data_IF_709766257242
#
_entry.id   IF_709766257242
#
_cell.length_a   1.000
_cell.length_b   1.000
_cell.length_c   1.000
_cell.angle_alpha   90.00
_cell.angle_beta   90.00
_cell.angle_gamma   90.00
#
_symmetry.space_group_name_H-M   'P 1'
#
loop_
_entity.id
_entity.type
_entity.pdbx_description
1 polymer ?
#
# COMPACT_ATOMS: atom_id res chain seq x y z
N UNK A 1 -13.86 -3.56 -18.63
CA UNK A 1 -13.22 -3.47 -20.10
C UNK A 1 -12.02 -4.28 -20.24
N UNK A 2 -11.19 -4.39 -21.10
CA UNK A 2 -9.59 -5.04 -21.50
C UNK A 2 -9.48 -4.29 -22.59
N UNK A 3 -8.47 -3.57 -22.76
CA UNK A 3 -7.70 -2.83 -23.92
C UNK A 3 -5.81 -2.66 -23.86
N UNK A 4 -5.23 -3.05 -24.95
CA UNK A 4 -3.81 -2.89 -24.69
C UNK A 4 -3.68 -1.25 -23.92
N UNK A 5 -2.84 -1.55 -22.78
CA UNK A 5 -2.53 -0.29 -21.97
C UNK A 5 -1.78 0.98 -22.25
N UNK A 6 -1.81 1.16 -23.47
CA UNK A 6 -1.00 2.81 -23.79
C UNK A 6 -1.18 3.77 -23.39
N UNK A 7 -0.03 4.61 -23.35
CA UNK A 7 0.36 6.23 -22.79
C UNK A 7 -1.65 6.98 -23.55
N UNK A 8 -1.88 6.86 -24.80
CA UNK A 8 -3.00 7.18 -25.16
C UNK A 8 -4.34 6.45 -24.83
N UNK A 9 -4.20 5.30 -24.58
CA UNK A 9 -5.23 4.47 -23.79
C UNK A 9 -5.61 4.86 -22.50
N UNK A 10 -4.72 5.23 -21.95
CA UNK A 10 -4.64 5.94 -20.25
C UNK A 10 -5.08 7.37 -20.20
N UNK A 11 -5.10 7.98 -21.42
CA UNK A 11 -5.36 9.61 -21.47
C UNK A 11 -6.27 9.64 -21.61
N UNK A 12 -7.12 8.81 -22.56
CA UNK A 12 -8.80 8.85 -22.74
C UNK A 12 -9.35 8.13 -21.43
N UNK A 13 -9.22 7.48 -20.65
CA UNK A 13 -9.70 7.07 -19.94
C UNK A 13 -10.50 8.44 -19.26
N UNK A 14 -11.87 8.78 -18.96
CA UNK A 14 -12.12 9.65 -18.67
C UNK A 14 -12.63 8.81 -17.24
N UNK A 15 -12.91 9.95 -16.25
CA UNK A 15 -13.29 9.69 -14.81
C UNK A 15 -14.75 9.50 -15.06
N UNK A 16 -15.39 8.53 -14.18
CA UNK A 16 -16.74 8.19 -13.96
C UNK A 16 -17.06 8.69 -12.68
N UNK A 17 -18.60 8.25 -12.55
CA UNK A 17 -19.26 8.23 -11.12
C UNK A 17 -19.15 7.24 -10.20
N UNK A 18 -18.00 6.87 -10.39
CA UNK A 18 -17.43 5.11 -9.49
C UNK A 18 -16.03 5.01 -10.29
N UNK A 19 -15.04 4.71 -9.11
CA UNK A 19 -13.84 4.15 -9.93
C UNK A 19 -14.01 3.32 -11.48
N UNK A 20 -13.08 3.54 -12.25
CA UNK A 20 -13.43 3.07 -13.49
C UNK A 20 -11.81 2.25 -13.73
N UNK A 21 -12.04 0.91 -14.22
CA UNK A 21 -11.01 0.01 -14.29
C UNK A 21 -10.92 -0.62 -15.34
N UNK A 22 -9.77 -0.22 -16.24
CA UNK A 22 -9.44 -1.01 -17.34
C UNK A 22 -7.86 -1.91 -17.04
N UNK A 23 -8.39 -3.28 -17.53
CA UNK A 23 -7.39 -4.34 -17.80
C UNK A 23 -6.60 -4.22 -18.62
N UNK A 24 -5.26 -4.86 -18.44
CA UNK A 24 -4.83 -4.78 -19.81
C UNK A 24 -4.80 -6.25 -20.46
N UNK A 25 -4.84 -6.36 -21.53
CA UNK A 25 -4.66 -7.12 -22.87
C UNK A 25 -3.69 -7.86 -22.55
N UNK A 26 -2.00 -7.74 -22.43
CA UNK A 26 -0.94 -8.37 -22.74
C UNK A 26 -0.64 -8.93 -21.21
N UNK A 27 -0.86 -8.03 -20.14
CA UNK A 27 -0.69 -9.02 -18.51
C UNK A 27 -1.91 -9.02 -18.48
N UNK A 28 -2.12 -10.33 -18.02
CA UNK A 28 -3.21 -10.60 -16.82
C UNK A 28 -3.18 -9.89 -15.83
N UNK A 29 -4.54 -9.60 -14.93
CA UNK A 29 -4.41 -9.07 -13.85
C UNK A 29 -3.78 -7.54 -13.97
N UNK A 30 -3.04 -7.36 -14.94
CA UNK A 30 -2.19 -5.75 -15.13
C UNK A 30 -3.55 -4.58 -15.22
N UNK A 31 -3.65 -3.37 -14.70
CA UNK A 31 -4.75 -2.57 -14.87
C UNK A 31 -4.45 -1.02 -14.97
N UNK A 32 -5.10 -0.68 -14.96
CA UNK A 32 -5.56 0.84 -14.64
C UNK A 32 -6.74 1.51 -13.77
N UNK A 33 -6.56 1.91 -12.55
CA UNK A 33 -7.97 2.16 -11.79
C UNK A 33 -7.96 3.62 -11.86
N UNK A 34 -8.89 4.51 -12.54
CA UNK A 34 -9.21 5.95 -12.54
C UNK A 34 -10.00 6.60 -11.45
N UNK A 35 -10.11 6.55 -10.69
CA UNK A 35 -10.51 7.13 -9.61
C UNK A 35 -11.69 9.07 -9.98
N UNK A 36 -12.90 8.55 -9.06
CA UNK A 36 -13.93 9.86 -10.02
C UNK A 36 -13.29 11.23 -9.51
N UNK A 37 -11.82 11.22 -9.24
CA UNK A 37 -11.28 12.41 -8.65
C UNK A 37 -10.42 12.88 -10.55
N UNK A 38 -10.50 12.10 -11.27
CA UNK A 38 -9.36 11.73 -12.35
C UNK A 38 -8.09 11.37 -11.76
N UNK A 39 -7.95 10.51 -10.73
CA UNK A 39 -6.39 10.12 -10.57
C UNK A 39 -6.66 9.09 -11.03
N UNK A 40 -5.24 8.62 -11.39
CA UNK A 40 -5.05 7.31 -12.23
C UNK A 40 -4.27 6.25 -11.74
N UNK A 41 -4.08 5.05 -11.24
CA UNK A 41 -3.05 4.59 -10.77
C UNK A 41 -3.52 3.44 -11.58
N UNK A 42 -2.11 2.72 -11.31
CA UNK A 42 -1.86 1.28 -11.97
C UNK A 42 -1.86 0.69 -11.12
N UNK A 43 -2.64 -0.74 -11.12
CA UNK A 43 -3.18 -1.85 -10.56
C UNK A 43 -2.54 -3.47 -10.72
N UNK A 44 -2.20 -3.72 -9.83
CA UNK A 44 -2.07 -5.19 -10.17
C UNK A 44 -3.14 -6.34 -9.26
N UNK A 45 -3.92 -7.58 -9.69
CA UNK A 45 -4.66 -7.96 -9.14
C UNK A 45 -4.10 -9.26 -9.27
N UNK A 46 -3.72 -10.19 -8.31
CA UNK A 46 -3.46 -11.24 -8.36
C UNK A 46 -3.63 -12.58 -7.07
N UNK A 47 -3.17 -13.67 -7.40
CA UNK A 47 -3.83 -14.48 -6.26
C UNK A 47 -2.59 -15.00 -5.33
N UNK A 48 -2.44 -14.69 -3.75
CA UNK A 48 -1.18 -15.27 -3.43
C UNK A 48 -1.87 -15.87 -1.84
N UNK A 49 -1.40 -17.29 -1.65
CA UNK A 49 -1.90 -18.31 -0.54
C UNK A 49 -3.28 -18.44 -0.88
N UNK A 50 -3.98 -18.44 -1.88
CA UNK A 50 -5.26 -19.20 -1.96
C UNK A 50 -5.88 -17.55 -1.82
N UNK A 51 -5.66 -16.19 -1.65
CA UNK A 51 -6.48 -15.10 -1.65
C UNK A 51 -6.07 -14.31 -2.56
N UNK A 52 -7.36 -13.66 -3.03
CA UNK A 52 -7.17 -12.32 -3.84
C UNK A 52 -6.20 -11.54 -3.21
N UNK A 53 -5.56 -10.61 -3.80
CA UNK A 53 -4.80 -9.70 -3.26
C UNK A 53 -4.64 -7.98 -4.50
N UNK A 54 -5.07 -7.18 -4.48
CA UNK A 54 -5.17 -6.10 -4.90
C UNK A 54 -3.67 -5.21 -4.28
N UNK A 55 -2.60 -4.83 -5.77
CA UNK A 55 -1.41 -3.86 -5.42
C UNK A 55 -1.40 -3.15 -6.39
N UNK A 56 -1.52 -1.67 -5.39
CA UNK A 56 -0.99 -0.55 -6.22
C UNK A 56 0.31 -0.22 -6.87
N UNK A 57 0.94 -0.23 -8.18
CA UNK A 57 2.16 -0.13 -8.07
C UNK A 57 2.47 1.50 -8.18
N UNK A 58 1.88 2.27 -9.08
CA UNK A 58 1.95 4.16 -8.34
C UNK A 58 0.94 4.66 -9.63
N UNK A 59 0.99 5.94 -9.45
CA UNK A 59 -0.16 6.87 -9.83
C UNK A 59 0.88 7.36 -11.24
N UNK A 60 -0.19 7.40 -12.18
CA UNK A 60 0.57 8.01 -13.73
C UNK A 60 0.70 9.12 -13.52
N UNK A 61 1.93 8.83 -14.52
CA UNK A 61 2.62 10.36 -14.30
C UNK A 61 4.28 9.91 -14.16
N UNK A 62 5.22 10.77 -13.87
CA UNK A 62 6.48 10.34 -13.84
C UNK A 62 6.82 9.70 -12.46
N UNK A 63 7.42 8.66 -12.11
CA UNK A 63 8.27 7.68 -12.73
C UNK A 63 7.27 6.61 -13.75
N UNK A 64 6.07 6.47 -13.37
CA UNK A 64 5.03 5.47 -13.67
C UNK A 64 4.25 5.68 -15.17
N UNK A 65 5.46 5.41 -15.89
CA UNK A 65 4.50 5.06 -17.27
C UNK A 65 3.93 3.65 -17.77
N UNK A 66 3.00 3.50 -18.72
CA UNK A 66 2.57 2.13 -19.28
C UNK A 66 3.37 0.99 -19.28
N UNK A 67 4.82 1.69 -20.04
CA UNK A 67 5.64 0.59 -19.83
C UNK A 67 6.36 0.04 -18.47
N UNK A 68 7.14 1.24 -18.09
CA UNK A 68 7.53 1.15 -16.80
C UNK A 68 6.21 -0.10 -15.88
N UNK A 69 5.76 0.94 -15.70
CA UNK A 69 4.53 -0.54 -14.94
C UNK A 69 4.35 -1.66 -15.41
N UNK A 70 4.33 -1.93 -16.41
CA UNK A 70 4.10 -2.73 -16.91
C UNK A 70 5.26 -3.89 -16.64
N UNK A 71 6.29 -3.50 -16.94
CA UNK A 71 7.49 -4.38 -16.11
C UNK A 71 7.84 -4.32 -15.09
N UNK A 72 7.09 -3.10 -14.25
CA UNK A 72 7.21 -4.04 -12.96
C UNK A 72 6.16 -4.99 -12.52
N UNK A 73 4.83 -4.72 -13.28
CA UNK A 73 3.65 -6.00 -12.72
C UNK A 73 4.91 -7.14 -13.31
N UNK A 74 4.95 -7.78 -14.39
CA UNK A 74 5.88 -8.24 -14.88
C UNK A 74 6.88 -9.12 -13.76
N UNK A 75 7.48 -8.46 -12.97
CA UNK A 75 8.28 -8.60 -12.00
C UNK A 75 8.25 -8.91 -10.65
N UNK A 76 6.59 -8.71 -10.83
CA UNK A 76 5.32 -8.66 -8.98
C UNK A 76 5.15 -9.94 -9.60
N UNK A 77 4.85 -10.81 -10.63
CA UNK A 77 4.29 -11.68 -11.14
C UNK A 77 5.53 -12.91 -10.63
N UNK A 78 6.47 -12.41 -11.66
CA UNK A 78 7.43 -13.27 -11.78
C UNK A 78 7.95 -13.91 -10.30
N UNK A 79 8.24 -12.59 -9.23
CA UNK A 79 8.35 -12.66 -7.61
C UNK A 79 7.35 -13.85 -7.07
N UNK A 80 6.04 -13.78 -7.70
CA UNK A 80 5.29 -14.59 -7.18
C UNK A 80 4.99 -15.93 -7.44
N UNK A 81 5.52 -16.23 -8.84
CA UNK A 81 5.87 -17.69 -9.47
C UNK A 81 7.08 -18.02 -8.79
N UNK A 82 8.12 -16.86 -8.13
CA UNK A 82 9.37 -17.61 -7.01
C UNK A 82 8.87 -17.97 -5.96
N UNK A 83 7.50 -18.21 -5.43
CA UNK A 83 7.15 -18.21 -4.22
C UNK A 83 7.25 -17.38 -3.04
N UNK A 84 7.36 -16.00 -3.58
CA UNK A 84 7.80 -14.91 -2.90
C UNK A 84 6.46 -13.97 -3.02
N UNK A 85 5.66 -13.41 -1.74
CA UNK A 85 4.51 -12.74 -1.76
C UNK A 85 5.07 -10.93 -1.78
N UNK A 86 4.88 -9.99 -3.03
CA UNK A 86 5.10 -9.00 -2.89
C UNK A 86 4.47 -8.47 -2.16
N UNK A 87 3.14 -8.49 -1.85
CA UNK A 87 1.76 -7.77 -0.76
C UNK A 87 2.32 -8.00 0.43
N UNK A 88 3.03 -9.19 0.82
CA UNK A 88 3.83 -9.23 2.37
C UNK A 88 4.37 -7.57 2.66
N UNK A 89 5.77 -7.64 1.79
CA UNK A 89 6.94 -6.68 1.50
C UNK A 89 6.14 -5.90 2.05
N UNK A 90 5.04 -4.89 1.06
CA UNK A 90 4.44 -3.55 1.36
C UNK A 90 3.89 -3.68 2.52
N UNK A 91 2.68 -4.75 3.05
CA UNK A 91 2.57 -4.99 4.30
C UNK A 91 3.12 -5.30 5.60
N UNK A 92 4.11 -5.40 5.47
CA UNK A 92 5.32 -5.10 6.60
C UNK A 92 5.28 -3.80 6.82
N UNK A 93 5.79 -2.68 5.70
CA UNK A 93 6.24 -1.50 6.07
C UNK A 93 5.25 -1.24 6.17
N UNK A 94 3.87 -1.25 6.56
CA UNK A 94 2.57 -0.77 6.97
C UNK A 94 1.81 -0.82 8.70
N UNK A 95 2.73 -2.31 9.08
CA UNK A 95 2.33 -2.98 9.69
C UNK A 95 3.51 -2.98 10.84
N UNK A 96 3.94 -1.87 11.02
CA UNK A 96 5.45 -1.93 11.68
C UNK A 96 4.87 -0.60 12.97
N UNK A 97 4.58 -0.80 14.12
CA UNK A 97 4.17 -0.12 14.67
C UNK A 97 5.34 0.64 14.97
N UNK A 98 4.96 1.68 14.94
CA UNK A 98 5.94 3.01 15.50
C UNK A 98 6.47 2.92 16.64
N UNK A 99 8.12 2.87 16.77
CA UNK A 99 8.44 2.96 18.34
C UNK A 99 7.51 4.33 19.55
N UNK A 100 7.07 5.24 18.70
CA UNK A 100 6.18 5.69 19.44
C UNK A 100 4.49 5.39 19.74
N UNK A 101 4.17 4.60 18.90
CA UNK A 101 2.87 3.97 19.38
C UNK A 101 3.07 2.66 20.48
N UNK A 102 4.49 2.09 20.27
CA UNK A 102 4.73 0.59 20.96
C UNK A 102 5.18 1.26 22.58
N UNK A 103 5.49 2.68 22.50
CA UNK A 103 6.12 3.32 23.87
C UNK A 103 4.71 3.78 24.32
N UNK A 104 3.72 4.38 23.59
CA UNK A 104 2.53 4.41 24.22
C UNK A 104 1.45 2.98 24.81
N UNK A 105 2.12 2.16 24.25
CA UNK A 105 1.22 0.80 24.55
C UNK A 105 1.99 0.35 25.72
N UNK A 106 3.16 0.22 25.18
CA UNK A 106 3.63 -0.41 26.87
C UNK A 106 3.77 0.73 28.20
N UNK A 107 3.66 1.98 27.99
CA UNK A 107 3.14 2.91 29.31
C UNK A 107 1.95 2.19 29.65
N UNK A 108 1.13 2.54 28.94
CA UNK A 108 -0.74 1.96 29.11
C UNK A 108 -0.50 0.66 29.45
N UNK A 109 -0.39 -0.14 29.12
CA UNK A 109 -0.26 -1.99 29.00
C UNK A 109 0.11 -2.75 30.19
N UNK A 110 1.49 -2.20 30.22
CA UNK A 110 2.67 -2.82 31.23
C UNK A 110 2.87 -2.16 32.65
N UNK A 111 3.03 -0.84 32.68
CA UNK A 111 3.05 -0.26 33.46
C UNK A 111 2.58 -0.43 34.93
N UNK A 112 0.99 -0.05 34.62
CA UNK A 112 0.34 -0.48 35.69
C UNK A 112 0.27 -1.70 36.24
N UNK A 113 0.49 -2.52 35.59
CA UNK A 113 0.35 -3.89 35.97
C UNK A 113 1.80 -4.39 37.19
N UNK A 114 2.65 -3.59 36.85
CA UNK A 114 4.11 -4.10 37.06
C UNK A 114 5.10 -3.29 37.86
N UNK A 115 4.34 -1.59 37.51
CA UNK A 115 5.05 -1.28 38.55
C UNK A 115 4.08 -0.40 39.75
N UNK A 116 4.83 0.02 40.73
CA UNK A 116 3.92 0.48 42.01
C UNK A 116 3.96 1.82 42.10
N UNK A 117 2.79 1.95 42.33
CA UNK A 117 2.12 3.28 41.75
C UNK A 117 2.53 4.86 42.16
N UNK A 118 3.37 4.80 43.21
CA UNK A 118 4.54 6.03 43.85
C UNK A 118 5.27 6.15 42.79
N UNK A 119 5.65 5.63 42.04
CA UNK A 119 6.76 6.05 40.51
C UNK A 119 6.09 6.40 39.84
N UNK A 120 4.61 6.10 39.66
CA UNK A 120 3.50 6.74 38.17
C UNK A 120 3.79 8.61 38.15
N UNK A 121 3.43 9.16 39.21
CA UNK A 121 2.74 10.36 39.53
C UNK A 121 4.08 10.93 40.09
N UNK A 122 5.76 10.99 40.04
CA UNK A 122 6.29 11.68 40.86
C UNK A 122 6.77 13.11 39.89
N UNK A 123 6.52 14.04 40.47
CA UNK A 123 6.98 15.30 39.36
C UNK A 123 8.20 15.91 39.22
N UNK A 124 9.21 15.73 40.25
CA UNK A 124 10.55 15.26 39.74
C UNK A 124 10.77 14.81 38.90
N UNK A 125 10.37 14.42 38.08
CA UNK A 125 10.68 13.44 36.70
C UNK A 125 9.84 14.33 35.51
N UNK A 126 10.24 15.66 35.37
CA UNK A 126 9.47 16.37 34.10
C UNK A 126 10.74 16.51 33.49
N UNK A 127 10.44 17.42 32.16
CA UNK A 127 9.40 17.34 31.46
C UNK A 127 9.93 17.16 29.65
N UNK A 128 9.25 16.02 29.11
CA UNK A 128 9.59 16.23 27.56
C UNK A 128 7.89 15.35 26.76
N UNK A 129 7.12 15.93 26.20
CA UNK A 129 7.19 16.64 25.20
C UNK A 129 6.37 17.78 25.15
N UNK A 130 6.15 19.37 25.01
CA UNK A 130 5.30 19.85 24.16
C UNK A 130 6.08 19.86 22.86
N UNK A 131 4.99 19.61 21.70
CA UNK A 131 5.39 19.50 19.98
C UNK A 131 5.94 21.32 19.40
#
# INVERSE_FOLDING_TARGET
>A
MEAKITKRTVDQVSPGSRDVLLWDRDVKGFGIRCRPSGAKHYVLKMRVGGRQRWLTIGRHGSPWTPDTARREALRLLGLRAAGQDPATARDHRKGAITIAELGARFLSDYVPQHCKPRKADNPHCGPYVRL
#
